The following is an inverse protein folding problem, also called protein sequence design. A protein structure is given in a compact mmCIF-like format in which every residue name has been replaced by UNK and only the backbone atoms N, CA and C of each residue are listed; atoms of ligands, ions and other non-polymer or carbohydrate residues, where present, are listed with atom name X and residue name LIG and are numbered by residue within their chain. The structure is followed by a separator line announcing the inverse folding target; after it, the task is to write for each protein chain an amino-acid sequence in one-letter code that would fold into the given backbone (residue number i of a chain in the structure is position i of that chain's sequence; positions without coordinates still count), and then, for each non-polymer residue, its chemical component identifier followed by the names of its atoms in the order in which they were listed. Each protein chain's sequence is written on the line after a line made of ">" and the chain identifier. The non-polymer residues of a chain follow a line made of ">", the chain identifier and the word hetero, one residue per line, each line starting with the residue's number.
data_IF_170876963744
#
_entry.id   IF_170876963744
#
_cell.length_a   1.000
_cell.length_b   1.000
_cell.length_c   1.000
_cell.angle_alpha   90.00
_cell.angle_beta   90.00
_cell.angle_gamma   90.00
#
_symmetry.space_group_name_H-M   'P 1'
#
loop_
_entity.id
_entity.type
_entity.pdbx_description
1 polymer ?
#
# COMPACT_ATOMS: atom_id res chain seq x y z
N UNK A 1 15.30 -4.11 -4.02
CA UNK A 1 15.17 -2.67 -3.33
C UNK A 1 14.84 -1.84 -4.40
N UNK A 2 13.29 -1.92 -4.05
CA UNK A 2 12.28 -1.11 -4.47
C UNK A 2 11.30 -0.46 -3.28
N UNK A 3 11.35 -1.87 -2.22
CA UNK A 3 10.04 -1.23 -0.96
C UNK A 3 10.42 0.24 -0.22
N UNK A 4 11.77 0.43 -0.22
CA UNK A 4 12.32 1.54 0.67
C UNK A 4 11.18 3.25 0.00
N UNK A 5 11.69 2.58 -1.43
CA UNK A 5 11.07 3.62 -2.41
C UNK A 5 9.61 3.97 -2.15
N UNK A 6 8.72 3.46 -2.09
CA UNK A 6 7.56 3.12 -1.41
C UNK A 6 6.96 3.47 -0.15
N UNK A 7 8.00 3.05 0.47
CA UNK A 7 7.42 3.14 2.18
C UNK A 7 7.84 4.86 2.59
N UNK A 8 8.83 5.17 1.98
CA UNK A 8 8.89 6.56 2.12
C UNK A 8 8.03 8.10 1.29
N UNK A 9 7.21 7.18 0.49
CA UNK A 9 5.97 8.39 -0.59
C UNK A 9 4.97 7.96 0.27
N UNK A 10 4.94 6.73 1.38
CA UNK A 10 3.78 7.04 1.56
C UNK A 10 3.61 7.61 3.44
N UNK A 11 4.80 7.16 4.10
CA UNK A 11 5.60 7.69 5.39
C UNK A 11 5.01 9.19 5.62
N UNK A 12 5.48 9.87 5.03
CA UNK A 12 5.03 11.48 5.03
C UNK A 12 3.38 11.71 4.99
N UNK A 13 2.49 10.64 4.61
CA UNK A 13 0.84 10.96 4.70
C UNK A 13 0.31 10.61 5.85
N UNK A 14 -0.40 11.90 6.40
CA UNK A 14 -0.84 12.30 7.83
C UNK A 14 -1.89 10.72 8.05
N UNK A 15 -1.59 10.29 9.15
CA UNK A 15 -2.54 9.02 9.60
C UNK A 15 -2.22 7.79 8.86
N UNK A 16 -0.81 7.61 8.30
CA UNK A 16 0.15 6.60 7.77
C UNK A 16 0.67 5.66 8.86
N UNK A 17 -0.31 4.43 9.11
CA UNK A 17 0.52 3.52 9.55
C UNK A 17 1.50 2.79 9.69
N UNK A 18 1.43 2.29 8.58
CA UNK A 18 2.38 0.69 7.85
C UNK A 18 1.99 0.42 6.79
N UNK A 19 3.17 -0.43 5.96
CA UNK A 19 2.82 -1.23 4.81
C UNK A 19 3.10 -2.71 4.94
N UNK A 20 2.05 -3.28 4.33
CA UNK A 20 2.63 -4.94 3.91
C UNK A 20 2.48 -5.28 2.42
N UNK A 21 4.03 -5.59 2.29
CA UNK A 21 4.30 -5.80 0.71
C UNK A 21 3.90 -7.14 0.48
N UNK A 22 2.95 -7.91 -0.14
CA UNK A 22 3.03 -9.17 -0.44
C UNK A 22 2.91 -9.68 -1.90
N UNK A 23 3.70 -10.91 -2.07
CA UNK A 23 4.10 -10.99 -3.05
C UNK A 23 4.10 -12.55 -3.78
N UNK A 24 3.44 -13.33 -4.20
CA UNK A 24 3.20 -14.32 -4.78
C UNK A 24 4.02 -14.59 -5.97
N UNK A 25 5.03 -14.67 -5.88
CA UNK A 25 5.93 -15.59 -6.99
C UNK A 25 5.83 -16.61 -8.14
N UNK A 26 5.09 -17.32 -7.61
CA UNK A 26 3.96 -17.97 -8.86
C UNK A 26 3.55 -17.91 -10.04
N UNK A 27 2.71 -16.34 -9.39
CA UNK A 27 1.52 -16.35 -9.85
C UNK A 27 2.54 -14.58 -10.83
N UNK A 28 3.04 -14.00 -10.42
CA UNK A 28 3.38 -12.76 -10.45
C UNK A 28 2.84 -11.80 -9.86
N UNK A 29 2.11 -12.06 -8.86
CA UNK A 29 0.96 -11.07 -8.27
C UNK A 29 1.58 -10.31 -6.94
N UNK A 30 1.46 -9.07 -7.03
CA UNK A 30 1.46 -8.51 -5.38
C UNK A 30 0.64 -7.65 -4.88
N UNK A 31 0.38 -7.61 -3.99
CA UNK A 31 -0.56 -6.88 -3.03
C UNK A 31 0.10 -5.92 -2.07
N UNK A 32 0.23 -4.67 -2.44
CA UNK A 32 0.32 -3.37 -1.27
C UNK A 32 -0.75 -2.72 -0.35
N UNK A 33 -0.73 -3.69 0.91
CA UNK A 33 -1.53 -3.06 1.93
C UNK A 33 -1.38 -1.87 2.35
N UNK A 34 -1.91 -0.42 2.74
CA UNK A 34 -1.35 0.24 3.83
C UNK A 34 -2.62 0.27 5.15
N UNK A 35 -1.80 1.12 5.93
CA UNK A 35 -2.56 0.83 7.31
C UNK A 35 -2.46 2.32 7.35
N UNK A 36 -3.81 2.60 8.08
CA UNK A 36 -4.34 4.35 8.24
C UNK A 36 -5.10 4.31 9.69
N UNK A 37 -4.60 5.18 10.29
CA UNK A 37 -5.15 5.77 11.75
C UNK A 37 -6.51 5.74 11.72
N UNK A 38 -7.39 6.32 10.68
CA UNK A 38 -9.08 5.78 10.70
C UNK A 38 -8.94 6.37 9.01
N UNK A 39 -10.94 5.78 8.83
CA UNK A 39 -11.04 6.54 6.92
C UNK A 39 -11.00 7.39 6.41
N UNK A 40 -10.91 8.62 7.94
CA UNK A 40 -11.33 10.08 7.05
C UNK A 40 -9.69 10.30 6.54
N UNK A 41 -8.33 9.75 7.08
CA UNK A 41 -7.52 9.76 6.96
C UNK A 41 -6.92 9.43 5.57
N UNK A 42 -7.28 7.89 5.54
CA UNK A 42 -7.09 7.06 4.19
C UNK A 42 -7.80 7.35 3.32
N UNK A 43 -9.12 8.12 3.33
CA UNK A 43 -9.47 9.10 2.28
C UNK A 43 -9.12 10.07 1.43
N UNK A 44 -8.25 11.38 2.55
CA UNK A 44 -7.94 11.64 2.50
C UNK A 44 -6.34 11.83 1.76
N UNK A 45 -5.91 10.22 1.93
CA UNK A 45 -4.86 9.98 1.41
C UNK A 45 -5.08 9.60 -0.16
N UNK A 46 -6.56 9.21 -0.57
CA UNK A 46 -6.56 8.00 -1.16
C UNK A 46 -6.02 8.92 -2.75
N UNK A 47 -5.82 9.97 -3.38
CA UNK A 47 -5.55 10.49 -4.65
C UNK A 47 -3.71 10.19 -4.76
N UNK A 48 -3.04 10.77 -3.27
CA UNK A 48 -1.61 10.65 -3.38
C UNK A 48 -0.94 9.07 -3.06
N UNK A 49 -1.93 8.52 -2.73
CA UNK A 49 -1.82 6.97 -2.15
C UNK A 49 -2.05 6.04 -3.84
N UNK A 50 -2.77 6.91 -5.13
CA UNK A 50 -3.67 6.33 -5.76
C UNK A 50 -2.11 6.19 -7.17
N UNK A 51 -1.62 7.80 -7.15
CA UNK A 51 -0.77 7.83 -7.46
C UNK A 51 0.94 7.15 -7.89
N UNK A 52 0.69 7.17 -6.12
CA UNK A 52 2.22 5.78 -5.75
C UNK A 52 2.26 4.90 -6.18
N UNK A 53 1.01 3.91 -6.41
CA UNK A 53 0.96 3.30 -6.71
C UNK A 53 0.75 2.96 -8.11
N UNK A 54 0.20 3.49 -8.81
CA UNK A 54 0.46 3.94 -10.29
C UNK A 54 2.20 4.58 -10.94
N UNK A 55 2.85 4.95 -10.04
CA UNK A 55 4.20 4.91 -10.18
C UNK A 55 5.08 3.82 -10.04
N UNK A 56 4.81 3.21 -8.74
CA UNK A 56 5.30 2.21 -8.55
C UNK A 56 4.99 0.62 -9.32
N UNK A 57 3.87 0.87 -9.75
CA UNK A 57 3.24 -0.41 -10.86
C UNK A 57 4.14 -0.30 -11.92
N UNK A 58 4.46 0.72 -12.90
CA UNK A 58 4.90 1.16 -13.99
C UNK A 58 6.18 1.14 -13.62
N UNK A 59 7.15 1.69 -13.14
CA UNK A 59 8.36 1.25 -12.78
C UNK A 59 8.65 -0.01 -12.37
N UNK A 60 7.45 -1.12 -12.12
CA UNK A 60 8.19 -2.67 -11.73
C UNK A 60 7.80 -3.54 -12.96
N UNK A 61 6.74 -2.45 -14.39
CA UNK A 61 6.35 -3.36 -15.32
C UNK A 61 5.12 -3.97 -15.26
N UNK A 62 4.34 -3.52 -13.79
CA UNK A 62 3.31 -4.52 -13.05
C UNK A 62 1.84 -3.01 -14.05
N UNK A 63 0.72 -3.73 -13.33
CA UNK A 63 -0.24 -2.87 -14.15
C UNK A 63 -1.40 -2.89 -12.19
N UNK A 64 -1.82 -1.73 -12.00
CA UNK A 64 -2.53 -2.36 -10.60
C UNK A 64 -4.12 -2.49 -11.06
N UNK A 65 -4.65 -3.26 -10.84
CA UNK A 65 -5.54 -4.80 -11.03
C UNK A 65 -7.13 -3.80 -10.53
N UNK A 66 -6.59 -4.10 -8.85
CA UNK A 66 -7.79 -3.62 -8.21
C UNK A 66 -7.45 -2.15 -7.35
N UNK A 67 -7.90 -1.83 -6.27
CA UNK A 67 -8.17 -1.15 -5.09
C UNK A 67 -8.96 -1.17 -4.30
N UNK A 68 -9.01 -1.88 -3.27
CA UNK A 68 -10.02 -1.55 -1.73
C UNK A 68 -10.25 -1.53 -0.62
N UNK A 69 -10.90 -1.04 0.06
CA UNK A 69 -10.80 -0.20 1.56
C UNK A 69 -11.20 -1.65 2.12
N UNK A 70 -10.58 -1.76 3.24
CA UNK A 70 -11.03 -2.37 4.57
C UNK A 70 -10.98 -2.01 5.70
N UNK A 71 -11.51 -2.73 6.99
CA UNK A 71 -11.75 -2.11 8.09
C UNK A 71 -10.79 -3.40 8.80
N UNK A 72 -9.78 -2.66 9.83
CA UNK A 72 -8.90 -3.97 10.63
C UNK A 72 -9.49 -4.81 11.71
N UNK A 73 -10.76 -5.40 11.50
CA UNK A 73 -11.01 -5.99 12.81
C UNK A 73 -10.14 -6.60 14.33
N UNK A 74 -9.07 -7.77 13.60
CA UNK A 74 -8.26 -7.53 14.86
C UNK A 74 -6.90 -7.88 13.77
N UNK A 75 -5.53 -7.93 14.64
CA UNK A 75 -4.06 -7.81 14.15
C UNK A 75 -3.39 -8.57 14.99
N UNK A 76 -2.94 -9.67 14.93
CA UNK A 76 -1.80 -10.54 15.83
C UNK A 76 -0.49 -10.51 14.86
N UNK A 77 0.39 -10.01 14.83
CA UNK A 77 1.34 -10.11 14.32
C UNK A 77 2.57 -10.74 14.83
N UNK A 78 3.19 -12.17 14.73
CA UNK A 78 4.05 -12.42 15.18
C UNK A 78 5.32 -12.81 14.27
N UNK A 79 6.37 -12.43 14.56
CA UNK A 79 7.36 -12.23 13.47
C UNK A 79 8.18 -13.50 13.95
#
# INVERSE_FOLDING_TARGET
>A
MHSEEIVKQVEEVAGYLGVYYLVDRATGKAVTLTLWEDEATMRASEEAAARIREETAQRQGQRVVSVDGYEVGFSSTKH
#
